data_IF_687841295687
#
_entry.id   IF_687841295687
#
_cell.length_a   1.000
_cell.length_b   1.000
_cell.length_c   1.000
_cell.angle_alpha   90.00
_cell.angle_beta   90.00
_cell.angle_gamma   90.00
#
_symmetry.space_group_name_H-M   'P 1'
#
loop_
_entity.id
_entity.type
_entity.pdbx_description
1 polymer ?
#
# COMPACT_ATOMS: atom_id res chain seq x y z
N UNK A 1 12.58 -28.17 12.90
CA UNK A 1 11.08 -27.50 12.23
C UNK A 1 11.89 -25.96 12.15
N UNK A 2 12.57 -25.85 11.30
CA UNK A 2 12.32 -24.14 11.26
C UNK A 2 11.18 -23.43 10.44
N UNK A 3 10.60 -22.36 11.84
CA UNK A 3 9.46 -21.94 11.60
C UNK A 3 10.11 -20.66 10.46
N UNK A 4 9.89 -20.35 9.05
CA UNK A 4 10.13 -19.74 8.24
C UNK A 4 9.18 -18.53 9.25
N UNK A 5 10.41 -16.89 8.70
CA UNK A 5 9.76 -15.41 9.28
C UNK A 5 8.76 -15.16 8.50
N UNK A 6 7.31 -14.38 8.72
CA UNK A 6 6.58 -14.06 7.85
C UNK A 6 6.90 -12.75 6.56
N UNK A 7 8.39 -12.70 7.28
CA UNK A 7 8.70 -11.57 6.30
C UNK A 7 9.15 -12.01 5.52
N UNK A 8 9.90 -13.54 5.28
CA UNK A 8 10.27 -14.06 4.55
C UNK A 8 9.03 -14.49 3.48
N UNK A 9 7.83 -14.52 3.48
CA UNK A 9 6.51 -14.82 2.65
C UNK A 9 5.75 -13.89 1.97
N UNK A 10 6.44 -12.82 2.65
CA UNK A 10 5.86 -11.36 1.76
C UNK A 10 6.34 -11.04 0.68
N UNK A 11 7.71 -11.11 0.40
CA UNK A 11 8.54 -11.21 -0.87
C UNK A 11 7.65 -11.39 -1.91
N UNK A 12 7.84 -11.09 -3.02
CA UNK A 12 7.17 -11.57 -4.41
C UNK A 12 7.75 -13.08 -4.86
N UNK A 13 7.05 -14.13 -4.51
CA UNK A 13 6.74 -15.34 -5.21
C UNK A 13 7.08 -14.98 -6.48
N UNK A 14 8.18 -15.08 -7.71
CA UNK A 14 7.83 -15.64 -9.15
C UNK A 14 6.72 -16.65 -8.49
N UNK A 15 5.81 -16.71 -9.52
CA UNK A 15 4.56 -17.60 -9.87
C UNK A 15 4.99 -18.80 -10.18
N UNK A 16 5.43 -20.19 -9.24
CA UNK A 16 5.64 -21.53 -10.11
C UNK A 16 4.01 -21.99 -10.88
N UNK A 17 3.56 -22.10 -11.76
CA UNK A 17 2.81 -22.80 -12.62
C UNK A 17 1.55 -22.67 -12.25
N UNK A 18 0.38 -22.81 -13.28
CA UNK A 18 -0.79 -22.47 -13.24
C UNK A 18 -1.77 -23.74 -12.97
N UNK A 19 -2.25 -22.68 -11.50
CA UNK A 19 -4.14 -23.17 -11.35
C UNK A 19 -4.84 -22.17 -12.51
N UNK A 20 -5.96 -22.53 -12.60
CA UNK A 20 -6.96 -21.75 -13.43
C UNK A 20 -7.18 -20.36 -13.00
N UNK A 21 -6.23 -19.42 -13.16
CA UNK A 21 -5.74 -18.09 -12.55
C UNK A 21 -7.45 -17.39 -12.77
N UNK A 22 -8.17 -16.83 -12.25
CA UNK A 22 -8.83 -15.68 -11.95
C UNK A 22 -7.50 -14.28 -11.93
N UNK A 23 -7.57 -14.20 -13.18
CA UNK A 23 -6.17 -13.53 -13.06
C UNK A 23 -6.26 -12.30 -12.31
N UNK A 24 -5.93 -12.22 -10.66
CA UNK A 24 -5.94 -10.66 -10.17
C UNK A 24 -5.44 -10.17 -10.78
N UNK A 25 -5.81 -8.84 -10.84
CA UNK A 25 -5.01 -7.45 -11.47
C UNK A 25 -4.24 -7.32 -10.28
N UNK A 26 -3.07 -6.38 -10.71
CA UNK A 26 -2.42 -5.95 -9.67
C UNK A 26 -2.77 -4.32 -9.17
N UNK A 27 -2.33 -4.25 -8.12
CA UNK A 27 -3.31 -2.52 -7.34
C UNK A 27 -3.30 -1.24 -8.93
N UNK A 28 -2.10 -1.65 -9.04
CA UNK A 28 -1.11 -0.73 -9.91
C UNK A 28 -2.07 -0.99 -11.51
N UNK A 29 -2.45 -1.98 -11.87
CA UNK A 29 -3.23 -2.66 -13.04
C UNK A 29 -4.51 -1.93 -13.33
N UNK A 30 -4.77 -1.88 -11.81
CA UNK A 30 -6.22 -1.47 -11.52
C UNK A 30 -6.42 -0.17 -11.70
N UNK A 31 -5.70 0.52 -10.79
CA UNK A 31 -5.23 2.09 -10.74
C UNK A 31 -5.36 2.61 -12.37
N UNK A 32 -4.27 1.95 -12.65
CA UNK A 32 -4.17 2.30 -14.51
C UNK A 32 -5.52 2.35 -15.54
N UNK A 33 -5.83 1.31 -15.00
CA UNK A 33 -7.75 0.83 -15.59
C UNK A 33 -8.79 1.96 -15.29
N UNK A 34 -8.59 2.10 -14.24
CA UNK A 34 -9.44 3.10 -13.59
C UNK A 34 -9.11 4.88 -14.31
N UNK A 35 -8.05 4.82 -15.02
CA UNK A 35 -7.81 6.63 -15.68
C UNK A 35 -8.84 6.44 -16.76
N UNK A 36 -9.34 8.20 -16.12
CA UNK A 36 -10.31 8.06 -17.25
C UNK A 36 -10.09 9.50 -18.50
N UNK A 37 -8.77 10.09 -17.79
CA UNK A 37 -8.51 11.49 -18.60
C UNK A 37 -6.65 10.92 -18.61
N UNK A 38 -6.00 11.12 -20.32
CA UNK A 38 -4.90 11.45 -19.83
C UNK A 38 -4.45 12.57 -19.60
N UNK A 39 -3.06 12.34 -19.24
CA UNK A 39 -2.47 13.38 -17.77
C UNK A 39 -1.92 14.39 -18.51
N UNK A 40 -1.98 15.26 -19.69
CA UNK A 40 -1.88 16.53 -20.27
C UNK A 40 -3.19 17.62 -20.31
N UNK A 41 -4.01 17.49 -19.99
CA UNK A 41 -5.35 18.34 -19.33
C UNK A 41 -5.27 18.24 -18.32
N UNK A 42 -4.77 17.56 -17.07
CA UNK A 42 -4.17 17.62 -15.76
C UNK A 42 -3.02 18.53 -14.90
N UNK A 43 -2.47 18.87 -16.58
CA UNK A 43 -0.64 19.53 -16.31
C UNK A 43 -1.17 20.77 -15.34
N UNK A 44 -2.08 21.76 -15.24
CA UNK A 44 -1.83 22.82 -14.01
C UNK A 44 -2.97 22.35 -12.77
N UNK A 45 -3.28 20.80 -12.57
CA UNK A 45 -3.86 20.11 -11.38
C UNK A 45 -2.95 19.67 -10.99
N UNK A 46 -1.08 19.19 -11.64
CA UNK A 46 -0.06 18.52 -10.81
C UNK A 46 0.54 19.31 -9.52
N UNK A 47 0.14 18.69 -8.62
CA UNK A 47 1.05 18.92 -7.21
C UNK A 47 2.38 18.00 -6.70
N UNK A 48 3.24 18.66 -6.30
CA UNK A 48 4.16 17.42 -4.98
C UNK A 48 3.76 17.73 -4.62
N UNK A 49 3.29 16.53 -3.77
CA UNK A 49 3.48 15.85 -2.76
C UNK A 49 4.33 15.67 -1.57
N UNK A 50 5.71 15.54 -2.09
CA UNK A 50 6.54 15.23 -1.52
C UNK A 50 6.57 13.75 -0.97
N UNK A 51 6.91 12.91 -2.48
CA UNK A 51 6.93 11.26 -2.18
C UNK A 51 7.98 11.03 -0.92
N UNK A 52 7.64 10.70 0.15
CA UNK A 52 8.74 10.64 1.52
C UNK A 52 9.79 9.64 1.08
N UNK A 53 10.27 9.24 0.04
CA UNK A 53 11.68 8.70 -0.06
C UNK A 53 12.41 7.93 1.18
N UNK A 54 12.82 8.69 1.76
CA UNK A 54 13.69 8.15 3.34
C UNK A 54 12.75 7.45 4.01
N UNK A 55 11.30 6.97 4.11
CA UNK A 55 10.56 6.22 4.56
C UNK A 55 10.87 4.98 3.64
N UNK A 56 11.03 5.02 2.94
CA UNK A 56 11.11 3.79 1.93
C UNK A 56 12.64 3.48 1.54
N UNK A 57 13.55 4.11 2.10
CA UNK A 57 14.71 3.47 1.67
C UNK A 57 15.21 2.52 2.76
N UNK A 58 15.20 1.19 1.55
CA UNK A 58 15.08 -0.19 2.08
C UNK A 58 16.82 -0.23 2.75
N UNK A 59 17.43 0.72 2.20
CA UNK A 59 19.39 0.55 2.85
C UNK A 59 19.64 0.88 4.14
N UNK A 60 18.23 1.55 4.78
CA UNK A 60 18.64 2.17 6.34
C UNK A 60 17.10 1.74 7.46
N UNK A 61 16.26 0.81 6.36
CA UNK A 61 15.51 0.49 6.71
C UNK A 61 15.36 -1.18 7.60
N UNK A 62 15.43 -1.70 9.04
CA UNK A 62 15.46 -2.83 8.93
C UNK A 62 13.81 -3.64 8.83
N UNK A 63 13.66 -4.67 8.50
CA UNK A 63 12.98 -6.04 7.81
C UNK A 63 11.69 -5.46 8.59
N UNK A 64 11.52 -5.33 9.74
CA UNK A 64 10.31 -4.82 10.55
C UNK A 64 9.82 -4.14 10.49
N UNK A 65 10.75 -2.63 10.40
CA UNK A 65 10.27 -0.98 10.13
C UNK A 65 10.57 -1.31 8.62
N UNK A 66 10.72 -1.71 7.55
CA UNK A 66 10.05 -2.23 6.36
C UNK A 66 8.66 -2.42 6.12
N UNK A 67 8.19 -3.36 6.73
CA UNK A 67 6.79 -4.12 7.29
C UNK A 67 6.25 -2.95 7.67
N UNK A 68 6.13 -2.24 8.28
CA UNK A 68 5.72 -1.22 9.27
C UNK A 68 4.93 -0.49 8.43
N UNK A 69 6.28 0.59 7.75
CA UNK A 69 5.92 1.50 6.48
C UNK A 69 5.10 0.81 5.44
N UNK A 70 5.24 -0.07 5.10
CA UNK A 70 4.12 -0.85 3.82
C UNK A 70 3.33 -0.95 4.97
N UNK A 71 2.51 -1.66 5.65
CA UNK A 71 1.68 -1.45 6.27
C UNK A 71 0.74 -0.47 6.46
N UNK A 72 1.34 1.02 7.31
CA UNK A 72 0.60 1.84 7.14
C UNK A 72 0.28 2.75 6.05
N UNK A 73 1.58 2.64 4.86
CA UNK A 73 1.11 2.97 3.48
C UNK A 73 -0.17 2.13 2.63
N UNK A 74 -0.80 0.86 3.02
CA UNK A 74 -1.85 -0.07 2.91
C UNK A 74 -2.40 0.38 3.18
N UNK A 75 -2.83 0.99 4.62
CA UNK A 75 -3.78 1.85 5.36
C UNK A 75 -4.13 3.07 4.98
N UNK A 76 -2.97 4.03 4.69
CA UNK A 76 -3.57 5.57 4.41
C UNK A 76 -4.41 5.48 3.09
N UNK A 77 -3.65 4.39 2.11
CA UNK A 77 -4.21 4.06 0.42
C UNK A 77 -5.62 3.85 0.29
N UNK A 78 -5.80 2.69 1.70
CA UNK A 78 -7.12 2.18 1.43
C UNK A 78 -7.99 2.93 1.59
N UNK A 79 -7.60 3.91 2.69
CA UNK A 79 -8.46 4.93 3.40
C UNK A 79 -8.86 6.14 1.96
N UNK A 80 -8.13 6.07 1.27
CA UNK A 80 -7.90 7.00 0.47
C UNK A 80 -9.15 6.68 -0.52
N UNK A 81 -8.98 5.72 -0.92
CA UNK A 81 -9.80 5.25 -2.15
C UNK A 81 -10.95 4.51 -1.55
N UNK A 82 -11.52 3.69 0.04
CA UNK A 82 -12.26 2.52 -0.19
C UNK A 82 -13.31 2.99 1.27
N UNK A 83 -12.90 4.35 1.10
CA UNK A 83 -13.99 5.02 2.14
C UNK A 83 -14.63 5.94 1.51
N UNK A 84 -16.23 6.19 2.19
CA UNK A 84 -17.14 6.81 1.24
C UNK A 84 -16.98 7.99 1.44
N UNK A 85 -16.00 8.70 1.68
CA UNK A 85 -15.28 10.25 1.62
C UNK A 85 -14.65 10.07 0.47
N UNK A 86 -14.47 8.75 -0.55
CA UNK A 86 -13.67 9.09 -2.18
C UNK A 86 -14.29 9.71 -2.83
N UNK A 87 -13.57 11.33 -3.08
CA UNK A 87 -13.83 12.29 -3.60
C UNK A 87 -14.38 12.22 -4.77
N UNK A 88 -13.94 10.67 -5.93
CA UNK A 88 -13.91 10.71 -7.33
C UNK A 88 -14.90 9.59 -7.60
N UNK A 89 -15.37 9.94 -9.15
CA UNK A 89 -16.99 8.71 -9.62
C UNK A 89 -15.46 8.16 -10.14
N UNK A 90 -15.17 6.61 -8.80
CA UNK A 90 -14.33 5.38 -10.00
C UNK A 90 -15.06 4.60 -10.58
N UNK A 91 -14.27 3.74 -11.50
CA UNK A 91 -15.43 2.74 -12.22
C UNK A 91 -15.62 1.72 -10.86
N UNK A 92 -16.55 1.48 -10.02
CA UNK A 92 -17.31 1.00 -9.03
C UNK A 92 -16.72 -0.81 -8.77
N UNK A 93 -16.63 -1.35 -9.88
CA UNK A 93 -16.04 -2.91 -10.32
C UNK A 93 -14.85 -2.93 -9.92
N UNK A 94 -13.80 -2.38 -10.64
CA UNK A 94 -12.53 -1.74 -10.18
C UNK A 94 -11.95 -1.51 -9.00
N UNK A 95 -13.32 -0.60 -8.10
CA UNK A 95 -12.71 -0.24 -7.28
C UNK A 95 -12.54 -0.88 -5.94
N UNK A 96 -13.98 -1.89 -5.71
CA UNK A 96 -14.24 -3.06 -5.46
C UNK A 96 -13.11 -4.11 -5.54
N UNK A 97 -12.66 -4.41 -6.61
CA UNK A 97 -11.60 -5.57 -6.45
C UNK A 97 -9.62 -4.78 -6.04
N UNK A 98 -9.83 -3.37 -5.99
CA UNK A 98 -8.62 -2.73 -5.72
C UNK A 98 -8.54 -2.78 -4.13
N UNK A 99 -9.75 -2.59 -3.47
CA UNK A 99 -10.24 -1.90 -2.33
C UNK A 99 -10.28 -3.90 -1.30
N UNK A 100 -10.56 -4.64 -1.99
CA UNK A 100 -10.77 -5.89 -1.36
C UNK A 100 -9.27 -6.46 -1.49
N UNK A 101 -8.50 -6.17 -2.46
CA UNK A 101 -7.04 -6.11 -2.83
C UNK A 101 -6.01 -5.57 -1.62
N UNK A 102 -6.67 -4.75 -1.51
CA UNK A 102 -5.57 -3.73 -0.46
C UNK A 102 -6.08 -4.00 1.15
N UNK A 103 -7.63 -4.24 1.11
CA UNK A 103 -7.94 -4.92 2.88
C UNK A 103 -7.08 -6.23 2.89
N UNK A 104 -7.01 -7.25 2.19
CA UNK A 104 -6.39 -8.46 2.35
C UNK A 104 -5.10 -8.57 2.60
N UNK A 105 -4.02 -6.80 1.68
CA UNK A 105 -2.88 -7.13 1.92
C UNK A 105 -2.52 -5.99 3.71
N UNK A 106 -3.25 -5.11 3.95
CA UNK A 106 -3.79 -4.68 5.26
C UNK A 106 -3.93 -5.64 6.46
N UNK A 107 -4.72 -6.80 6.35
CA UNK A 107 -4.73 -7.73 7.16
C UNK A 107 -3.36 -8.57 7.08
N UNK A 108 -2.86 -9.21 6.26
CA UNK A 108 -1.83 -9.83 6.16
C UNK A 108 -0.48 -9.09 6.74
N UNK A 109 -0.41 -7.94 6.42
CA UNK A 109 0.64 -7.68 6.94
C UNK A 109 0.45 -7.40 8.38
N UNK A 110 -0.34 -6.37 9.03
CA UNK A 110 -0.86 -6.74 10.55
C UNK A 110 -0.56 -8.02 10.99
N UNK A 111 -0.95 -9.18 10.75
CA UNK A 111 -0.63 -10.26 11.03
C UNK A 111 0.70 -11.02 11.30
N UNK A 112 1.82 -10.37 9.94
CA UNK A 112 2.84 -10.79 10.11
C UNK A 112 3.74 -9.64 10.91
N UNK A 113 3.31 -8.66 11.10
CA UNK A 113 3.69 -7.32 12.01
C UNK A 113 3.40 -8.34 13.46
N UNK A 114 2.47 -8.55 13.94
CA UNK A 114 1.51 -9.41 15.22
C UNK A 114 2.88 -10.69 15.72
N UNK A 115 3.63 -11.24 14.69
CA UNK A 115 4.40 -12.00 14.49
C UNK A 115 5.49 -11.94 15.05
N UNK A 116 6.02 -10.66 14.51
CA UNK A 116 7.59 -10.39 14.29
C UNK A 116 7.42 -9.71 15.89
N UNK A 117 6.22 -9.13 16.57
CA UNK A 117 6.62 -8.35 17.34
C UNK A 117 6.82 -9.19 18.54
N UNK A 118 6.76 -10.61 18.71
CA UNK A 118 7.39 -10.95 20.05
C UNK A 118 8.61 -11.33 20.06
N UNK A 119 9.65 -10.52 18.73
CA UNK A 119 10.56 -10.10 19.09
C UNK A 119 10.92 -8.53 19.18
N UNK A 120 11.46 -8.25 21.05
CA UNK A 120 11.10 -6.65 20.81
C UNK A 120 11.77 -5.61 19.52
N UNK A 121 10.90 -5.29 18.66
CA UNK A 121 11.48 -3.86 18.45
C UNK A 121 10.49 -2.44 18.22
N UNK A 122 10.20 -1.23 18.55
CA UNK A 122 9.83 -0.84 18.51
C UNK A 122 8.84 -0.27 17.66
N UNK A 123 7.74 -0.03 17.90
CA UNK A 123 6.68 1.11 16.47
C UNK A 123 7.29 1.82 15.86
N UNK A 124 7.59 2.47 14.45
CA UNK A 124 8.61 3.21 14.08
C UNK A 124 7.32 4.79 13.98
N UNK A 125 7.87 5.26 15.17
CA UNK A 125 6.97 6.23 15.91
C UNK A 125 7.08 7.86 15.02
N UNK A 126 8.56 7.64 14.16
CA UNK A 126 8.68 8.51 13.29
C UNK A 126 8.49 8.64 12.18
N UNK A 127 8.31 6.98 11.10
CA UNK A 127 8.14 7.04 9.70
C UNK A 127 6.26 6.93 9.54
N UNK A 128 5.37 7.00 10.74
CA UNK A 128 4.23 7.09 11.17
C UNK A 128 3.79 8.57 10.90
N UNK A 129 4.67 9.67 10.94
CA UNK A 129 4.76 10.70 11.14
C UNK A 129 4.82 11.33 9.74
N UNK A 130 5.87 10.84 9.07
CA UNK A 130 6.53 11.24 8.09
C UNK A 130 4.80 10.82 7.08
N UNK A 131 4.19 9.83 6.97
CA UNK A 131 3.48 8.86 5.66
C UNK A 131 2.14 9.84 6.10
N UNK A 132 2.10 10.14 7.29
CA UNK A 132 1.04 10.42 7.50
C UNK A 132 1.03 11.94 7.17
N UNK A 133 1.75 12.75 7.15
CA UNK A 133 1.99 14.25 6.30
C UNK A 133 1.89 13.95 5.02
N UNK A 134 2.31 13.11 4.35
CA UNK A 134 2.42 12.93 2.88
C UNK A 134 0.78 12.86 2.58
N UNK A 135 0.20 11.94 2.84
CA UNK A 135 -1.41 11.15 2.58
C UNK A 135 -2.02 12.86 3.18
N UNK A 136 -1.91 13.51 4.20
CA UNK A 136 -2.25 14.76 4.52
C UNK A 136 -2.96 15.46 3.48
N UNK A 137 -1.31 15.86 2.86
CA UNK A 137 -1.62 16.65 1.86
C UNK A 137 -2.08 16.17 0.49
N UNK A 138 -2.42 15.21 0.67
CA UNK A 138 -2.78 14.31 -0.51
C UNK A 138 -4.67 14.92 -0.51
N UNK A 139 -5.35 14.27 0.94
CA UNK A 139 -6.25 14.66 1.42
C UNK A 139 -6.85 15.93 1.68
N UNK A 140 -5.95 17.34 1.64
CA UNK A 140 -6.30 18.37 1.55
C UNK A 140 -6.12 18.86 0.23
N UNK A 141 -5.62 18.27 -1.31
CA UNK A 141 -5.33 18.55 -2.53
C UNK A 141 -6.95 18.12 -3.32
N UNK A 142 -7.72 17.28 -2.47
CA UNK A 142 -8.52 16.37 -3.09
C UNK A 142 -9.76 16.81 -2.47
#
# INVERSE_FOLDING_TARGET
MHKRRCSEKIEPRVPDVPTPARTTASAGSLLQQMRRLPASPCDNYTNDFGFPQEAFDGKQLQKAQALSVVHVTNQKTFHLFCTEASPAPWNTTLLEELCSGIYQRVNDLEACLMQEAGVGETPLVNGDSILRNYFQRIYLYL
#
